data_IF_900675823202
#
_entry.id   IF_900675823202
#
_cell.length_a   1.000
_cell.length_b   1.000
_cell.length_c   1.000
_cell.angle_alpha   90.00
_cell.angle_beta   90.00
_cell.angle_gamma   90.00
#
_symmetry.space_group_name_H-M   'P 1'
#
loop_
_entity.id
_entity.type
_entity.pdbx_description
1 polymer ?
#
# COMPACT_ATOMS: atom_id res chain seq x y z
N UNK A 1 -3.48 0.93 -1.79
CA UNK A 1 -2.29 -0.21 -2.33
C UNK A 1 -2.02 -0.37 -3.62
N UNK A 2 -0.96 -0.51 -4.22
CA UNK A 2 -0.69 -1.10 -5.88
C UNK A 2 -0.37 -2.02 -5.97
N UNK A 3 -1.00 -3.40 -6.97
CA UNK A 3 -0.72 -4.61 -7.00
C UNK A 3 -0.71 -4.86 -8.18
N UNK A 4 0.32 -5.98 -8.18
CA UNK A 4 -0.09 -7.12 -9.79
C UNK A 4 0.58 -8.21 -9.31
N UNK A 5 0.22 -9.38 -9.75
CA UNK A 5 0.28 -11.04 -9.38
C UNK A 5 0.52 -11.20 -8.04
N UNK A 6 -0.28 -11.20 -7.22
CA UNK A 6 0.16 -11.45 -5.71
C UNK A 6 -1.05 -12.29 -4.94
N UNK A 7 -1.49 -12.99 -5.80
CA UNK A 7 -2.90 -13.92 -5.72
C UNK A 7 -2.41 -14.97 -4.59
N UNK A 8 -1.49 -14.81 -4.28
CA UNK A 8 -0.84 -16.29 -3.60
C UNK A 8 -0.83 -15.45 -1.67
N UNK A 9 -0.35 -14.17 -1.80
CA UNK A 9 -0.10 -13.54 -0.83
C UNK A 9 -1.19 -12.12 -0.17
N UNK A 10 -2.30 -11.75 -1.32
CA UNK A 10 -2.68 -9.99 -0.58
C UNK A 10 -3.86 -10.85 0.45
N UNK A 11 -4.17 -11.59 0.15
CA UNK A 11 -5.09 -11.98 1.75
C UNK A 11 -4.42 -12.05 2.84
N UNK A 12 -3.33 -12.41 2.33
CA UNK A 12 -2.19 -12.29 4.22
C UNK A 12 -1.92 -11.02 4.83
N UNK A 13 -2.12 -9.57 3.77
CA UNK A 13 -1.85 -8.79 3.52
C UNK A 13 -3.56 -7.65 4.16
N UNK A 14 -4.38 -8.35 3.59
CA UNK A 14 -5.42 -7.83 3.99
C UNK A 14 -6.39 -7.76 5.16
N UNK A 15 -5.95 -9.29 5.44
CA UNK A 15 -6.99 -9.76 6.45
C UNK A 15 -6.96 -9.10 7.78
N UNK A 16 -5.10 -8.36 8.42
CA UNK A 16 -4.92 -7.94 9.20
C UNK A 16 -5.90 -6.28 9.70
N UNK A 17 -6.18 -6.25 8.55
CA UNK A 17 -6.45 -4.41 8.45
C UNK A 17 -7.74 -4.50 8.61
N UNK A 18 -9.00 -5.53 8.65
CA UNK A 18 -10.12 -5.88 8.83
C UNK A 18 -10.75 -4.77 9.94
N UNK A 19 -9.89 -5.33 11.15
CA UNK A 19 -10.42 -4.32 12.53
C UNK A 19 -10.06 -2.60 12.69
N UNK A 20 -9.90 -2.04 11.23
CA UNK A 20 -9.49 -0.71 11.19
C UNK A 20 -9.94 -0.32 9.71
N UNK A 21 -10.02 -1.11 8.86
CA UNK A 21 -10.46 0.05 7.80
C UNK A 21 -12.43 -0.21 7.36
N UNK A 22 -11.97 1.04 6.97
CA UNK A 22 -13.36 1.01 6.74
C UNK A 22 -13.86 0.76 4.81
N UNK A 23 -12.76 1.34 4.02
CA UNK A 23 -12.75 1.05 2.36
C UNK A 23 -11.65 0.75 2.29
N UNK A 24 -11.53 0.20 1.06
CA UNK A 24 -10.58 -0.81 0.37
C UNK A 24 -10.60 -0.11 -0.86
N UNK A 25 -9.44 0.87 -1.47
CA UNK A 25 -9.24 1.24 -2.76
C UNK A 25 -7.73 0.27 -3.10
N UNK A 26 -7.77 -0.13 -3.94
CA UNK A 26 -6.10 -0.72 -4.64
C UNK A 26 -6.55 -0.79 -6.29
N UNK A 27 -5.26 -0.56 -6.47
CA UNK A 27 -4.86 -0.34 -8.20
C UNK A 27 -4.39 -1.29 -8.35
N UNK A 28 -4.86 -2.40 -9.54
CA UNK A 28 -4.02 -3.39 -10.05
C UNK A 28 -3.44 -2.94 -11.56
N UNK A 29 -2.47 -3.17 -11.54
CA UNK A 29 -1.01 -2.96 -12.66
C UNK A 29 -1.00 -3.86 -13.80
N UNK A 30 -1.98 -4.39 -14.16
CA UNK A 30 -2.17 -5.42 -14.96
C UNK A 30 -1.64 -6.95 -14.22
N UNK A 31 -2.31 -7.28 -13.43
CA UNK A 31 -2.41 -9.26 -12.64
C UNK A 31 -2.71 -9.73 -14.51
N UNK A 32 -2.42 -10.69 -14.41
CA UNK A 32 -2.65 -12.07 -15.12
C UNK A 32 -2.75 -13.18 -14.57
N UNK A 33 -3.27 -12.87 -13.44
CA UNK A 33 -3.22 -13.89 -12.42
C UNK A 33 -5.05 -13.94 -11.82
N UNK A 34 -5.55 -14.16 -10.66
CA UNK A 34 -6.82 -13.82 -9.79
C UNK A 34 -6.61 -12.75 -9.09
N UNK A 35 -5.54 -12.02 -8.97
CA UNK A 35 -5.39 -11.06 -7.88
C UNK A 35 -6.27 -10.46 -7.24
N UNK A 36 -7.16 -9.23 -8.65
CA UNK A 36 -8.56 -8.57 -8.42
C UNK A 36 -9.63 -9.55 -8.07
N UNK A 37 -9.95 -10.71 -8.55
CA UNK A 37 -10.85 -11.32 -7.75
C UNK A 37 -10.89 -11.98 -6.45
N UNK A 38 -9.37 -12.56 -6.27
CA UNK A 38 -9.19 -12.79 -4.87
C UNK A 38 -9.86 -10.99 -3.96
N UNK A 39 -8.92 -10.04 -3.99
CA UNK A 39 -9.59 -8.76 -3.62
C UNK A 39 -11.31 -8.55 -3.57
N UNK A 40 -11.37 -8.55 -4.82
CA UNK A 40 -12.70 -8.48 -4.74
C UNK A 40 -13.94 -9.51 -3.72
N UNK A 41 -13.50 -10.64 -3.96
CA UNK A 41 -14.01 -11.66 -2.77
C UNK A 41 -13.90 -11.31 -1.91
N UNK A 42 -12.47 -11.13 -1.09
CA UNK A 42 -12.15 -10.61 -0.03
C UNK A 42 -13.64 -9.19 0.64
N UNK A 43 -13.15 -8.43 0.26
CA UNK A 43 -14.13 -7.01 0.85
C UNK A 43 -15.56 -7.28 0.77
N UNK A 44 -16.11 -8.04 -0.11
CA UNK A 44 -17.55 -8.40 -0.21
C UNK A 44 -18.14 -9.84 0.96
N UNK A 45 -16.95 -10.36 1.49
CA UNK A 45 -17.08 -11.14 2.42
C UNK A 45 -16.98 -10.51 3.46
N UNK A 46 -16.27 -9.36 3.96
CA UNK A 46 -15.92 -8.91 5.00
C UNK A 46 -16.83 -7.48 5.24
N UNK A 47 -17.49 -7.45 4.13
CA UNK A 47 -18.78 -6.32 4.11
C UNK A 47 -18.05 -4.88 4.34
N UNK A 48 -17.03 -4.92 3.66
CA UNK A 48 -16.37 -4.19 3.72
C UNK A 48 -16.05 -3.00 1.75
N UNK A 49 -16.98 -1.85 2.05
CA UNK A 49 -16.79 -1.56 0.72
C UNK A 49 -15.54 -1.46 0.43
N UNK A 50 -15.66 -1.63 -1.22
CA UNK A 50 -14.08 -1.98 -1.91
C UNK A 50 -14.58 -1.84 -3.17
N UNK A 51 -12.99 -0.91 -3.77
CA UNK A 51 -12.92 -0.45 -5.47
C UNK A 51 -11.33 -1.44 -6.11
N UNK A 52 -11.67 -2.01 -6.63
CA UNK A 52 -10.18 -2.17 -7.42
C UNK A 52 -10.25 -1.46 -8.85
N UNK A 53 -9.40 -0.86 -8.88
CA UNK A 53 -8.72 -0.27 -10.43
C UNK A 53 -8.28 -1.05 -10.98
N UNK A 54 -8.20 -0.68 -12.55
CA UNK A 54 -6.98 -1.01 -13.18
C UNK A 54 -6.00 0.05 -13.98
N UNK A 55 -4.79 0.33 -14.00
CA UNK A 55 -4.61 1.04 -14.59
C UNK A 55 -2.96 0.88 -15.15
N UNK A 56 -2.59 1.11 -16.49
CA UNK A 56 -0.88 0.15 -16.76
C UNK A 56 0.23 0.68 -15.87
N UNK A 57 0.69 -0.22 -15.46
CA UNK A 57 2.44 0.90 -14.97
C UNK A 57 2.98 1.94 -15.62
N UNK A 58 3.43 2.35 -15.18
CA UNK A 58 4.50 3.65 -15.65
C UNK A 58 5.50 3.28 -14.55
N UNK A 59 5.71 3.51 -13.40
CA UNK A 59 6.51 3.76 -12.29
C UNK A 59 5.87 3.67 -10.71
N UNK A 60 6.81 2.97 -9.90
CA UNK A 60 6.20 3.55 -8.38
C UNK A 60 5.81 4.46 -7.96
N UNK A 61 6.12 5.57 -7.83
CA UNK A 61 6.05 7.18 -7.97
C UNK A 61 4.76 7.40 -8.29
N UNK A 62 4.73 7.10 -9.70
CA UNK A 62 3.06 7.83 -10.76
C UNK A 62 2.24 6.99 -10.39
N UNK A 63 2.48 5.63 -10.40
CA UNK A 63 1.50 4.78 -10.07
C UNK A 63 0.93 4.51 -7.80
N UNK A 64 1.69 4.89 -7.50
CA UNK A 64 1.53 5.02 -6.14
C UNK A 64 0.82 6.54 -5.80
N UNK A 65 1.37 7.40 -6.41
CA UNK A 65 0.46 8.83 -6.39
C UNK A 65 -0.98 8.52 -7.09
N UNK A 66 -1.34 7.45 -8.41
CA UNK A 66 -2.36 7.21 -9.03
C UNK A 66 -3.43 6.92 -7.94
N UNK A 67 -2.92 5.73 -7.05
CA UNK A 67 -3.76 5.28 -6.35
C UNK A 67 -4.19 5.74 -5.09
N UNK A 68 -3.65 6.61 -4.41
CA UNK A 68 -4.14 7.75 -3.85
C UNK A 68 -4.67 8.43 -4.02
N UNK A 69 -4.99 9.03 -5.47
CA UNK A 69 -5.70 9.75 -5.79
C UNK A 69 -6.97 9.31 -6.19
N UNK A 70 -6.87 8.47 -6.94
CA UNK A 70 -8.38 7.03 -7.07
C UNK A 70 -8.50 6.83 -5.45
N UNK A 71 -8.17 6.83 -4.81
CA UNK A 71 -8.75 6.27 -3.41
C UNK A 71 -9.66 7.59 -2.56
N UNK A 72 -8.75 8.88 -3.03
CA UNK A 72 -9.78 10.24 -2.34
C UNK A 72 -10.78 10.29 -3.15
N UNK A 73 -10.78 9.72 -4.12
CA UNK A 73 -12.47 10.45 -5.37
C UNK A 73 -13.13 9.15 -5.37
N UNK A 74 -12.74 8.02 -5.43
CA UNK A 74 -14.14 6.83 -4.84
C UNK A 74 -14.53 6.97 -3.60
N UNK A 75 -13.32 7.26 -2.02
CA UNK A 75 -13.77 7.51 -0.74
C UNK A 75 -14.53 8.77 -0.35
N UNK A 76 -14.51 9.78 -0.62
CA UNK A 76 -14.46 10.77 -0.67
C UNK A 76 -15.12 11.36 1.06
N UNK A 77 -15.23 10.17 1.63
CA UNK A 77 -15.58 9.93 3.12
C UNK A 77 -14.79 9.64 4.06
N UNK A 78 -13.42 8.69 3.42
CA UNK A 78 -12.07 8.50 4.04
C UNK A 78 -11.41 9.63 5.06
N UNK A 79 -11.31 9.47 6.47
CA UNK A 79 -10.25 10.76 6.57
C UNK A 79 -8.39 10.26 6.76
N UNK A 80 -8.57 8.73 6.60
CA UNK A 80 -7.01 8.58 6.66
C UNK A 80 -7.20 7.83 5.70
N UNK A 81 -5.57 7.79 4.77
CA UNK A 81 -5.32 6.08 3.76
C UNK A 81 -4.12 5.90 4.64
N UNK A 82 -4.60 4.65 4.54
CA UNK A 82 -3.58 3.84 4.81
C UNK A 82 -2.68 2.97 3.79
N UNK A 83 -1.56 2.94 3.95
CA UNK A 83 -0.65 3.22 2.57
C UNK A 83 -0.21 1.36 3.14
N UNK A 84 -0.39 0.39 2.45
CA UNK A 84 0.01 -1.19 2.60
C UNK A 84 1.02 -1.31 0.87
N UNK A 85 1.67 -1.74 1.25
CA UNK A 85 2.64 -2.80 -0.11
C UNK A 85 1.89 -4.64 0.13
N UNK A 86 1.71 -5.38 -0.64
CA UNK A 86 0.78 -6.65 -0.65
C UNK A 86 1.66 -7.53 -0.11
N UNK A 87 2.91 -7.68 0.20
CA UNK A 87 3.71 -8.49 1.13
C UNK A 87 3.51 -8.31 2.36
N UNK A 88 3.36 -7.06 2.86
CA UNK A 88 3.24 -6.65 4.16
C UNK A 88 1.91 -7.44 5.27
N UNK A 89 2.15 -7.35 6.48
CA UNK A 89 1.47 -7.49 7.33
C UNK A 89 1.32 -6.76 8.64
N UNK A 90 0.48 -6.51 8.19
CA UNK A 90 -0.36 -5.05 9.43
C UNK A 90 -0.42 -5.96 11.06
N UNK A 91 0.29 -5.09 11.79
CA UNK A 91 0.49 -5.63 13.12
C UNK A 91 -0.55 -4.29 13.95
N UNK A 92 -1.78 -4.37 14.38
CA UNK A 92 -2.81 -3.56 14.84
C UNK A 92 -2.90 -3.75 16.33
N UNK A 93 -2.26 -2.14 17.37
CA UNK A 93 -1.67 -2.82 18.23
C UNK A 93 -3.22 -3.02 19.55
N UNK A 94 -3.45 -3.44 20.43
CA UNK A 94 -5.15 -3.95 21.12
C UNK A 94 -5.43 -2.70 21.51
N UNK A 95 -4.86 -1.68 21.75
CA UNK A 95 -5.51 0.19 22.14
C UNK A 95 -5.45 1.16 21.06
N UNK A 96 -5.15 0.58 19.80
CA UNK A 96 -5.16 1.71 18.52
C UNK A 96 -6.72 1.80 18.15
N UNK A 97 -6.68 3.26 18.55
CA UNK A 97 -8.18 4.08 18.46
C UNK A 97 -7.86 4.96 17.31
N UNK A 98 -8.69 4.63 15.97
CA UNK A 98 -8.29 5.29 14.89
C UNK A 98 -9.12 6.55 15.05
N UNK A 99 -9.84 7.18 16.24
CA UNK A 99 -10.54 8.31 16.18
C UNK A 99 -10.09 9.36 16.83
N UNK A 100 -8.67 9.17 17.12
CA UNK A 100 -7.30 9.73 17.97
C UNK A 100 -6.62 10.53 16.64
N UNK A 101 -6.93 9.93 15.50
CA UNK A 101 -6.25 10.35 14.73
C UNK A 101 -6.40 11.90 14.24
N UNK A 102 -5.75 13.15 14.46
CA UNK A 102 -5.38 14.77 14.45
C UNK A 102 -4.52 14.82 13.44
N UNK A 103 -3.18 14.49 13.06
CA UNK A 103 -2.46 15.26 12.17
C UNK A 103 -2.35 14.75 10.89
N UNK A 104 -1.62 15.30 10.20
CA UNK A 104 -1.63 15.79 8.57
C UNK A 104 -1.34 13.75 8.15
N UNK A 105 -0.47 13.37 8.96
CA UNK A 105 0.57 11.96 8.81
C UNK A 105 0.64 11.55 10.08
N UNK A 106 0.94 10.14 10.00
CA UNK A 106 1.49 9.55 10.96
C UNK A 106 2.27 8.48 10.40
N UNK A 107 3.56 8.15 11.16
CA UNK A 107 5.02 7.12 11.18
C UNK A 107 4.83 5.84 11.57
N UNK A 108 4.16 5.06 10.61
CA UNK A 108 4.34 3.68 11.51
C UNK A 108 5.57 3.02 11.37
N UNK A 109 6.24 1.53 12.21
CA UNK A 109 7.08 1.07 12.52
C UNK A 109 6.93 -0.13 11.49
N UNK A 110 8.19 0.24 10.29
CA UNK A 110 7.92 -0.92 9.71
C UNK A 110 9.51 -2.17 10.11
N UNK A 111 9.48 -3.23 10.12
CA UNK A 111 9.85 -4.17 10.69
C UNK A 111 10.47 -5.63 10.18
N UNK A 112 11.27 -5.96 10.12
CA UNK A 112 11.83 -7.66 10.07
C UNK A 112 12.78 -7.81 11.44
N UNK A 113 13.46 -9.35 10.73
CA UNK A 113 14.42 -9.46 12.07
C UNK A 113 15.83 -9.01 12.00
N UNK A 114 16.18 -7.81 11.24
CA UNK A 114 17.44 -6.90 10.80
C UNK A 114 17.35 -5.36 11.06
N UNK A 115 15.63 -5.19 10.60
CA UNK A 115 16.02 -3.59 9.99
C UNK A 115 14.47 -3.18 10.96
N UNK A 116 14.52 -1.89 11.54
CA UNK A 116 13.65 -1.15 11.81
C UNK A 116 13.72 0.27 11.43
N UNK A 117 12.62 0.63 11.16
CA UNK A 117 12.42 1.66 10.03
C UNK A 117 11.15 2.65 10.29
N UNK A 118 11.16 3.93 10.41
CA UNK A 118 9.68 4.30 10.46
C UNK A 118 9.42 5.54 9.14
N UNK A 119 8.30 5.14 8.61
CA UNK A 119 7.95 5.58 7.40
C UNK A 119 6.53 6.10 7.63
N UNK A 120 5.87 6.94 6.67
CA UNK A 120 4.51 7.42 6.86
C UNK A 120 3.55 6.68 6.07
N UNK A 121 2.79 6.13 6.40
CA UNK A 121 1.99 4.83 5.95
C UNK A 121 0.74 5.51 6.51
N UNK A 122 0.02 6.20 7.70
CA UNK A 122 -1.20 6.64 7.87
C UNK A 122 -1.32 8.74 6.91
N UNK A 123 -2.30 9.15 6.21
CA UNK A 123 -2.24 9.79 5.55
C UNK A 123 -3.49 10.60 5.62
N UNK A 124 -3.44 11.76 5.89
CA UNK A 124 -4.81 13.05 5.49
C UNK A 124 -5.79 12.62 4.45
N UNK A 125 -6.73 12.01 4.35
CA UNK A 125 -7.01 12.00 2.61
C UNK A 125 -7.49 13.70 2.07
N UNK A 126 -7.54 14.47 2.59
CA UNK A 126 -7.88 16.47 2.77
C UNK A 126 -7.05 16.65 2.29
N UNK A 127 -5.48 16.16 2.10
CA UNK A 127 -3.91 16.78 1.55
C UNK A 127 -3.61 16.03 0.22
N UNK A 128 -3.18 16.74 -0.45
CA UNK A 128 -2.46 16.80 -1.72
C UNK A 128 -1.39 15.88 -1.71
N UNK A 129 -1.29 14.78 -1.36
CA UNK A 129 0.10 13.40 -1.41
C UNK A 129 0.33 13.11 -2.68
N UNK A 130 1.75 13.49 -2.64
CA UNK A 130 2.42 12.39 -4.10
C UNK A 130 3.63 11.21 -3.10
N UNK A 131 3.68 10.69 -4.03
CA UNK A 131 4.99 9.52 -3.94
C UNK A 131 5.81 9.76 -5.10
N UNK A 132 7.02 10.31 -4.33
CA UNK A 132 8.39 11.03 -4.91
C UNK A 132 9.13 9.66 -4.47
N UNK A 133 10.02 9.52 -5.98
CA UNK A 133 11.01 8.48 -5.71
C UNK A 133 10.74 7.23 -6.26
N UNK A 134 12.21 6.38 -6.42
CA UNK A 134 11.65 4.94 -6.56
C UNK A 134 11.94 4.05 -4.86
N UNK A 135 11.23 3.06 -4.99
CA UNK A 135 11.40 1.90 -4.02
C UNK A 135 12.82 1.57 -3.18
N UNK A 136 13.74 1.60 -4.22
CA UNK A 136 15.13 1.06 -3.28
C UNK A 136 15.90 1.64 -4.38
N UNK A 137 17.17 2.00 -4.27
CA UNK A 137 18.56 2.29 -4.63
C UNK A 137 18.75 1.15 -4.88
N UNK A 138 19.32 0.62 -6.65
CA UNK A 138 20.78 -0.39 -6.23
C UNK A 138 21.84 0.18 -6.86
N UNK A 139 22.98 -0.28 -6.59
CA UNK A 139 24.18 -0.40 -6.74
C UNK A 139 24.38 -1.58 -7.66
N UNK A 140 25.00 -0.92 -9.05
CA UNK A 140 26.14 -1.45 -10.13
C UNK A 140 26.70 -1.83 -10.07
N UNK A 141 27.83 -2.74 -10.50
CA UNK A 141 29.51 -2.26 -10.23
C UNK A 141 29.63 -2.95 -11.58
N UNK A 142 30.24 -1.92 -11.98
CA UNK A 142 30.79 -1.71 -13.81
C UNK A 142 31.71 -2.44 -13.60
N UNK A 143 31.91 -3.71 -13.78
CA UNK A 143 32.64 -5.13 -13.63
C UNK A 143 33.32 -4.70 -15.23
N UNK A 144 33.56 -4.27 -15.91
CA UNK A 144 34.02 -3.43 -17.27
C UNK A 144 35.06 -3.06 -16.63
N UNK A 145 34.75 -1.78 -15.79
CA UNK A 145 36.54 -1.27 -15.12
C UNK A 145 37.00 -1.99 -14.05
N UNK A 146 36.25 -2.72 -13.51
CA UNK A 146 37.60 -3.71 -12.33
C UNK A 146 38.84 -4.00 -12.85
N UNK A 147 39.93 -3.05 -12.93
CA UNK A 147 41.50 -3.07 -12.70
C UNK A 147 41.40 -4.60 -12.06
N UNK A 148 42.19 -5.59 -12.65
CA UNK A 148 42.58 -7.05 -11.45
C UNK A 148 43.72 -6.45 -11.04
N UNK A 149 43.72 -6.61 -9.51
CA UNK A 149 45.01 -6.85 -8.67
C UNK A 149 45.64 -8.17 -9.21
#
# INVERSE_FOLDING_TARGET
>A
MIVKNESKIIERCLNPTKSIVDFVSICDMGSTDDTPDIIKNWYRENNIPGTVHHQPFKNFGYNRSLAVSLAQKTYPKADYLLLLDADMVLEVKPHFDKCTLDKDHYLTMQYDSHIKYWLSRLLKTSLPWRSVGVTHEYWDLDRDNLVAD
#
